data_IF_572521551456
#
_entry.id   IF_572521551456
#
_cell.length_a   1.000
_cell.length_b   1.000
_cell.length_c   1.000
_cell.angle_alpha   90.00
_cell.angle_beta   90.00
_cell.angle_gamma   90.00
#
_symmetry.space_group_name_H-M   'P 1'
#
loop_
_entity.id
_entity.type
_entity.pdbx_description
1 polymer ?
#
# COMPACT_ATOMS: atom_id res chain seq x y z
N UNK A 1 0.88 -27.33 -8.52
CA UNK A 1 0.84 -26.99 -9.58
C UNK A 1 0.83 -25.54 -9.53
N UNK A 2 1.85 -24.51 -9.93
CA UNK A 2 2.02 -22.78 -9.81
C UNK A 2 0.88 -22.42 -10.40
N UNK A 3 0.42 -22.61 -11.41
CA UNK A 3 -0.88 -21.76 -12.28
C UNK A 3 -2.24 -21.90 -11.84
N UNK A 4 -2.36 -22.78 -10.91
CA UNK A 4 -3.80 -22.72 -10.37
C UNK A 4 -3.74 -21.77 -9.24
N UNK A 5 -3.20 -21.15 -8.45
CA UNK A 5 -2.79 -20.42 -7.43
C UNK A 5 -2.93 -19.07 -8.31
N UNK A 6 -2.43 -19.18 -9.30
CA UNK A 6 -2.36 -17.47 -10.24
C UNK A 6 -3.78 -17.06 -10.74
N UNK A 7 -4.44 -18.26 -11.28
CA UNK A 7 -6.05 -17.82 -11.62
C UNK A 7 -6.77 -17.84 -10.34
N UNK A 8 -6.71 -18.81 -9.53
CA UNK A 8 -7.41 -18.38 -8.13
C UNK A 8 -7.42 -16.74 -7.87
N UNK A 9 -5.89 -16.27 -7.78
CA UNK A 9 -6.01 -14.90 -7.38
C UNK A 9 -6.30 -13.88 -8.55
N UNK A 10 -6.34 -14.21 -9.50
CA UNK A 10 -6.50 -13.13 -10.86
C UNK A 10 -8.15 -13.12 -10.21
N UNK A 11 -9.02 -14.49 -10.38
CA UNK A 11 -10.42 -14.48 -9.62
C UNK A 11 -11.17 -13.42 -8.81
N UNK A 12 -10.06 -13.78 -7.64
CA UNK A 12 -10.17 -13.02 -6.31
C UNK A 12 -10.18 -11.47 -6.73
N UNK A 13 -8.68 -10.84 -7.23
CA UNK A 13 -8.42 -9.86 -7.51
C UNK A 13 -9.88 -9.17 -8.14
N UNK A 14 -9.96 -9.78 -9.30
CA UNK A 14 -10.87 -8.99 -10.29
C UNK A 14 -12.38 -9.26 -9.64
N UNK A 15 -13.04 -9.38 -8.47
CA UNK A 15 -13.43 -9.49 -7.13
C UNK A 15 -14.13 -8.75 -6.54
N UNK A 16 -12.47 -8.54 -6.27
CA UNK A 16 -12.75 -7.50 -4.76
C UNK A 16 -11.96 -5.67 -5.60
N UNK A 17 -12.20 -5.69 -7.30
CA UNK A 17 -11.80 -4.74 -7.49
C UNK A 17 -13.57 -4.21 -8.27
N UNK A 18 -14.11 -5.22 -8.47
CA UNK A 18 -15.54 -4.76 -8.84
C UNK A 18 -16.37 -4.45 -7.61
N UNK A 19 -16.31 -5.11 -6.36
CA UNK A 19 -16.73 -4.49 -5.23
C UNK A 19 -16.28 -3.24 -4.58
N UNK A 20 -15.30 -2.97 -4.44
CA UNK A 20 -14.82 -1.47 -4.78
C UNK A 20 -15.21 -0.53 -5.90
N UNK A 21 -15.32 -0.96 -6.70
CA UNK A 21 -16.24 0.33 -7.97
C UNK A 21 -17.70 0.42 -7.63
N UNK A 22 -18.18 -0.73 -6.89
CA UNK A 22 -19.71 -0.77 -6.49
C UNK A 22 -19.48 -0.39 -5.25
N UNK A 23 -19.08 -0.17 -4.48
CA UNK A 23 -19.12 0.90 -3.16
C UNK A 23 -18.97 1.86 -3.58
N UNK A 24 -18.52 2.66 -4.71
CA UNK A 24 -18.29 3.74 -5.27
C UNK A 24 -20.01 4.40 -5.81
N UNK A 25 -20.56 3.35 -5.99
CA UNK A 25 -21.86 3.51 -6.78
C UNK A 25 -21.64 3.05 -8.68
N UNK A 26 -20.57 2.46 -8.79
CA UNK A 26 -20.30 1.95 -9.78
C UNK A 26 -20.73 0.73 -10.46
N UNK A 27 -20.69 0.63 -11.58
CA UNK A 27 -20.98 -0.59 -12.18
C UNK A 27 -20.37 -1.47 -13.82
N UNK A 28 -18.93 -0.92 -13.00
CA UNK A 28 -17.60 -1.21 -13.72
C UNK A 28 -17.19 -2.91 -13.45
N UNK A 29 -17.06 -3.65 -14.88
CA UNK A 29 -16.97 -4.81 -14.77
C UNK A 29 -15.40 -5.13 -14.68
N UNK A 30 -14.93 -5.83 -14.09
CA UNK A 30 -13.67 -6.55 -14.01
C UNK A 30 -13.52 -8.05 -14.47
N UNK A 31 -12.76 -8.64 -15.07
CA UNK A 31 -12.77 -9.79 -15.53
C UNK A 31 -11.35 -10.34 -15.40
N UNK A 32 -10.71 -11.31 -14.69
CA UNK A 32 -9.75 -12.08 -14.83
C UNK A 32 -9.42 -12.51 -15.98
N UNK A 33 -8.13 -12.36 -16.86
CA UNK A 33 -7.56 -13.16 -17.69
C UNK A 33 -6.92 -14.11 -17.69
N UNK A 34 -6.76 -15.33 -18.68
CA UNK A 34 -5.41 -16.17 -18.26
C UNK A 34 -4.28 -15.64 -17.87
N UNK A 35 -3.07 -16.64 -17.17
CA UNK A 35 -2.31 -16.17 -16.82
C UNK A 35 -1.31 -15.94 -18.14
N UNK A 36 -0.20 -14.91 -18.41
CA UNK A 36 0.72 -14.56 -18.83
C UNK A 36 1.80 -14.78 -18.52
N UNK A 37 2.93 -15.73 -18.46
CA UNK A 37 4.42 -15.71 -18.20
C UNK A 37 4.13 -16.46 -17.29
N UNK A 38 3.03 -16.80 -16.15
CA UNK A 38 3.07 -16.90 -14.52
C UNK A 38 2.49 -15.20 -14.10
N UNK A 39 2.17 -14.75 -14.50
CA UNK A 39 1.73 -12.96 -14.10
C UNK A 39 -0.01 -13.04 -14.14
N UNK A 40 -0.19 -12.28 -13.13
CA UNK A 40 -1.78 -11.90 -13.22
C UNK A 40 -2.56 -11.34 -13.97
N UNK A 41 -3.04 -11.07 -15.27
CA UNK A 41 -4.01 -9.57 -15.47
C UNK A 41 -5.71 -9.60 -15.62
N UNK A 42 -5.61 -8.14 -15.49
CA UNK A 42 -6.80 -8.17 -15.51
C UNK A 42 -7.34 -7.12 -16.11
N UNK A 43 -8.67 -7.35 -16.70
CA UNK A 43 -9.41 -6.64 -17.86
C UNK A 43 -10.95 -5.67 -17.24
N UNK A 44 -10.72 -4.86 -17.79
CA UNK A 44 -11.66 -3.95 -17.04
C UNK A 44 -12.63 -4.00 -18.88
N UNK A 45 -13.80 -4.62 -19.18
CA UNK A 45 -14.47 -4.42 -20.33
C UNK A 45 -15.11 -3.30 -20.53
N UNK A 46 -16.10 -2.54 -19.60
CA UNK A 46 -16.16 -1.19 -19.50
C UNK A 46 -15.39 -0.11 -19.75
N UNK A 47 -15.83 0.59 -20.97
CA UNK A 47 -15.09 2.37 -21.09
C UNK A 47 -15.56 3.26 -19.76
N UNK A 48 -14.71 3.34 -18.79
CA UNK A 48 -14.51 4.02 -17.47
C UNK A 48 -14.72 5.32 -18.02
N UNK A 49 -15.62 5.74 -17.15
CA UNK A 49 -15.86 7.54 -17.23
C UNK A 49 -14.90 7.74 -16.28
N UNK A 50 -14.89 9.11 -16.73
CA UNK A 50 -13.95 10.34 -15.74
C UNK A 50 -13.88 9.97 -14.79
N UNK A 51 -14.92 9.77 -13.79
CA UNK A 51 -14.66 9.67 -12.27
C UNK A 51 -13.99 8.59 -12.10
N UNK A 52 -14.49 7.51 -12.76
CA UNK A 52 -14.36 5.65 -12.67
C UNK A 52 -12.87 5.53 -12.59
N UNK A 53 -12.50 6.14 -13.57
CA UNK A 53 -11.02 6.37 -13.63
C UNK A 53 -10.29 7.37 -12.87
N UNK A 54 -10.24 8.24 -12.12
CA UNK A 54 -10.22 8.59 -11.34
C UNK A 54 -10.32 8.15 -9.76
N UNK A 55 -11.27 7.53 -9.72
CA UNK A 55 -11.35 6.50 -8.39
C UNK A 55 -10.13 5.16 -8.44
N UNK A 56 -9.86 4.77 -9.67
CA UNK A 56 -8.95 3.55 -9.95
C UNK A 56 -7.92 4.05 -9.72
N UNK A 57 -7.45 5.30 -10.06
CA UNK A 57 -5.95 5.99 -10.24
C UNK A 57 -5.80 6.53 -9.00
N UNK A 58 -6.69 6.62 -7.89
CA UNK A 58 -6.53 7.17 -6.16
C UNK A 58 -6.27 5.99 -5.61
N UNK A 59 -6.73 4.84 -5.88
CA UNK A 59 -7.01 3.42 -5.28
C UNK A 59 -5.26 3.05 -5.57
N UNK A 60 -4.76 2.76 -7.11
CA UNK A 60 -3.62 2.52 -7.20
C UNK A 60 -2.95 3.39 -6.67
N UNK A 61 -2.64 4.49 -6.45
CA UNK A 61 -1.87 5.41 -5.99
C UNK A 61 -1.64 5.22 -4.38
N UNK A 62 -3.08 5.11 -3.82
CA UNK A 62 -2.94 4.60 -2.31
C UNK A 62 -2.03 3.17 -1.98
N UNK A 63 -1.92 2.39 -3.21
CA UNK A 63 -1.38 0.69 -2.46
C UNK A 63 0.00 1.53 -3.00
N UNK A 64 0.02 2.25 -4.03
CA UNK A 64 1.51 2.57 -4.41
C UNK A 64 2.53 3.24 -3.44
N UNK A 65 1.76 3.87 -2.72
CA UNK A 65 2.36 5.07 -2.32
C UNK A 65 2.83 4.25 -0.85
N UNK A 66 4.16 4.54 -0.63
CA UNK A 66 4.78 3.96 0.82
C UNK A 66 3.81 3.55 2.17
N UNK A 67 3.93 3.45 2.93
CA UNK A 67 2.61 2.78 4.08
C UNK A 67 3.17 4.44 4.97
N UNK A 68 1.53 4.70 5.73
CA UNK A 68 2.18 5.99 6.13
C UNK A 68 3.29 5.98 7.11
N UNK A 69 4.18 6.76 6.94
CA UNK A 69 5.23 6.72 8.10
C UNK A 69 4.62 6.77 9.69
N UNK A 70 4.73 6.38 10.22
CA UNK A 70 4.47 6.33 11.32
C UNK A 70 4.86 7.66 12.39
N UNK A 71 3.84 8.51 12.62
CA UNK A 71 4.28 10.28 13.17
C UNK A 71 4.97 9.63 14.11
N UNK A 72 5.28 8.68 14.89
CA UNK A 72 6.10 8.77 16.01
C UNK A 72 7.12 8.15 15.79
N UNK A 73 7.56 7.50 14.91
CA UNK A 73 8.99 6.83 13.92
C UNK A 73 9.71 8.56 13.25
N UNK A 74 8.58 9.14 13.51
CA UNK A 74 9.13 10.75 12.42
C UNK A 74 9.33 11.76 13.18
N UNK A 75 8.60 11.88 15.01
CA UNK A 75 9.22 12.55 15.80
C UNK A 75 10.56 11.97 16.52
N UNK A 76 10.35 10.67 16.76
CA UNK A 76 12.00 10.11 17.32
C UNK A 76 13.36 10.24 16.00
N UNK A 77 12.96 10.53 14.69
CA UNK A 77 14.07 10.55 13.82
C UNK A 77 14.14 12.38 13.58
N UNK A 78 13.48 13.54 13.92
CA UNK A 78 13.56 14.32 14.02
C UNK A 78 13.79 15.02 15.17
N UNK A 79 14.12 14.52 16.60
CA UNK A 79 14.54 14.67 17.62
C UNK A 79 16.07 14.47 17.43
N UNK A 80 16.39 12.89 17.15
CA UNK A 80 17.51 12.36 16.89
C UNK A 80 18.65 13.38 16.21
N UNK A 81 17.94 13.86 14.84
CA UNK A 81 18.90 14.93 14.11
C UNK A 81 18.80 15.82 14.89
N UNK A 82 18.04 16.56 15.65
CA UNK A 82 17.94 17.87 16.37
C UNK A 82 19.31 17.24 17.19
N UNK A 83 19.45 16.62 18.45
CA UNK A 83 19.94 15.91 19.03
C UNK A 83 21.24 15.98 18.73
N UNK A 84 22.32 15.24 17.29
CA UNK A 84 22.79 15.51 16.55
C UNK A 84 23.43 16.72 16.36
N UNK A 85 23.20 17.76 15.32
CA UNK A 85 22.93 19.22 15.27
C UNK A 85 23.59 19.88 16.63
N UNK A 86 23.23 19.64 17.41
CA UNK A 86 23.03 20.62 18.77
C UNK A 86 24.35 19.72 19.63
N UNK A 87 25.43 18.77 18.52
CA UNK A 87 26.54 17.82 19.67
C UNK A 87 25.97 17.22 20.92
N UNK A 88 24.68 17.02 21.45
CA UNK A 88 24.04 16.18 22.66
C UNK A 88 24.36 14.63 21.88
N UNK A 89 25.34 14.13 21.85
CA UNK A 89 25.56 12.77 21.88
C UNK A 89 24.53 11.82 22.42
N UNK A 90 24.47 11.99 23.92
CA UNK A 90 23.82 11.47 24.98
C UNK A 90 22.43 11.53 24.33
N UNK A 91 21.58 12.05 24.47
CA UNK A 91 20.28 12.59 23.82
C UNK A 91 19.88 11.68 22.48
N UNK A 92 20.79 11.62 21.66
CA UNK A 92 20.90 11.08 19.90
C UNK A 92 20.99 9.71 20.44
N UNK A 93 21.99 8.93 21.13
CA UNK A 93 21.85 7.82 21.84
C UNK A 93 20.48 7.20 22.34
N UNK A 94 19.98 8.03 23.29
CA UNK A 94 18.38 7.85 24.20
C UNK A 94 17.23 7.72 22.91
N UNK A 95 17.04 8.95 21.87
CA UNK A 95 16.35 8.93 21.28
C UNK A 95 16.67 7.81 19.86
N UNK A 96 17.79 7.17 19.85
CA UNK A 96 17.55 6.48 18.99
C UNK A 96 17.37 4.66 19.87
N UNK A 97 17.42 4.69 21.10
CA UNK A 97 17.13 3.54 21.55
C UNK A 97 15.47 3.70 21.81
N UNK A 98 15.27 4.70 22.03
CA UNK A 98 13.72 4.90 21.53
C UNK A 98 13.09 4.58 20.50
N UNK A 99 13.35 4.66 19.72
CA UNK A 99 13.63 4.19 17.84
C UNK A 99 13.15 2.22 17.82
N UNK A 100 14.72 2.25 18.70
CA UNK A 100 14.40 0.39 18.49
C UNK A 100 13.63 -0.55 19.63
N UNK A 101 12.99 0.78 20.66
CA UNK A 101 11.98 0.12 21.83
C UNK A 101 10.70 0.37 20.75
N UNK A 102 9.97 1.41 20.07
CA UNK A 102 9.13 1.48 19.65
C UNK A 102 8.97 0.74 18.29
N UNK A 103 10.03 0.46 17.61
CA UNK A 103 9.94 -0.70 16.73
C UNK A 103 9.33 -1.86 16.51
N UNK A 104 10.00 -2.03 17.98
CA UNK A 104 9.66 -3.78 17.97
C UNK A 104 8.10 -3.84 19.02
N UNK A 105 7.95 -2.44 19.60
CA UNK A 105 6.68 -2.47 20.20
C UNK A 105 5.33 -2.49 18.81
N UNK A 106 5.76 -1.94 18.02
CA UNK A 106 4.81 -1.28 17.30
C UNK A 106 4.36 -1.62 15.55
N UNK A 107 5.63 -2.29 15.36
CA UNK A 107 6.16 -2.45 14.03
C UNK A 107 6.50 -4.06 14.06
N UNK A 108 6.79 -4.91 15.26
CA UNK A 108 7.25 -5.88 15.45
C UNK A 108 6.23 -7.28 15.28
#
# INVERSE_FOLDING_TARGET
MPHDNVRHAAARTARELSDAFKAHGCTVQVVPQGPVDGQMFLFIDDALTGYEAQLLTAALAAYTAPPPRCDECQAIKRDRAKAVRDGNREMAMKVATAMGVHQRVSHG
#
